data_IF_768059838262
#
_entry.id   IF_768059838262
#
_cell.length_a   1.000
_cell.length_b   1.000
_cell.length_c   1.000
_cell.angle_alpha   90.00
_cell.angle_beta   90.00
_cell.angle_gamma   90.00
#
_symmetry.space_group_name_H-M   'P 1'
#
loop_
_entity.id
_entity.type
_entity.pdbx_description
1 polymer ?
#
# COMPACT_ATOMS: atom_id res chain seq x y z
N UNK A 1 -22.09 -48.31 1.18
CA UNK A 1 -23.70 -47.53 1.58
C UNK A 1 -23.24 -45.76 2.28
N UNK A 2 -23.30 -45.78 3.54
CA UNK A 2 -23.01 -44.25 4.01
C UNK A 2 -21.45 -43.42 3.07
N UNK A 3 -20.38 -43.99 2.88
CA UNK A 3 -19.64 -43.38 2.10
C UNK A 3 -20.16 -43.29 0.52
N UNK A 4 -20.68 -44.27 0.19
CA UNK A 4 -21.48 -43.63 -1.39
C UNK A 4 -22.51 -42.30 -1.67
N UNK A 5 -23.31 -42.34 -0.25
CA UNK A 5 -23.91 -41.49 -0.66
C UNK A 5 -23.51 -40.28 0.07
N UNK A 6 -22.29 -39.91 0.82
CA UNK A 6 -21.53 -38.80 0.86
C UNK A 6 -21.21 -37.76 -0.55
N UNK A 7 -21.99 -36.46 -0.02
CA UNK A 7 -21.43 -35.53 -1.20
C UNK A 7 -20.75 -34.46 -0.85
N UNK A 8 -19.95 -33.55 -1.70
CA UNK A 8 -18.84 -32.33 -1.48
C UNK A 8 -19.61 -31.60 -0.37
N UNK A 9 -18.51 -30.96 0.71
CA UNK A 9 -19.16 -30.11 1.98
C UNK A 9 -20.03 -31.12 3.20
N UNK A 10 -20.08 -32.34 3.11
CA UNK A 10 -21.13 -33.29 4.35
C UNK A 10 -19.95 -32.94 5.53
N UNK A 11 -20.59 -32.88 6.46
CA UNK A 11 -20.16 -33.05 7.64
C UNK A 11 -19.86 -34.23 8.30
N UNK A 12 -18.98 -35.02 8.43
CA UNK A 12 -18.88 -36.01 8.48
C UNK A 12 -17.65 -36.45 9.32
N UNK A 13 -18.12 -37.48 10.82
CA UNK A 13 -17.03 -38.25 11.85
C UNK A 13 -16.60 -39.51 11.03
N UNK A 14 -15.54 -40.04 11.12
CA UNK A 14 -14.71 -41.13 10.45
C UNK A 14 -13.75 -42.09 11.54
N UNK A 15 -14.41 -42.87 12.04
CA UNK A 15 -12.95 -43.86 12.82
C UNK A 15 -12.61 -45.15 12.22
N UNK A 16 -11.57 -45.24 12.36
CA UNK A 16 -10.49 -45.27 11.33
C UNK A 16 -9.15 -46.24 11.93
N UNK A 17 -8.40 -46.95 11.08
CA UNK A 17 -7.10 -47.19 11.28
C UNK A 17 -6.77 -46.48 10.27
N UNK A 18 -5.14 -45.85 10.71
CA UNK A 18 -3.98 -45.10 10.04
C UNK A 18 -3.49 -46.43 9.24
N UNK A 19 -3.11 -46.30 8.27
CA UNK A 19 -2.22 -46.80 7.90
C UNK A 19 -1.36 -46.38 6.54
N UNK A 20 0.00 -46.66 6.31
CA UNK A 20 0.77 -46.18 5.17
C UNK A 20 -0.13 -47.03 4.14
N UNK A 21 -0.20 -45.74 2.62
CA UNK A 21 -0.43 -45.74 1.36
C UNK A 21 0.10 -46.87 0.80
N UNK A 22 -0.26 -47.79 -0.45
CA UNK A 22 0.27 -48.73 -0.97
C UNK A 22 1.03 -47.89 -1.86
N UNK A 23 1.96 -48.52 -2.13
CA UNK A 23 3.56 -48.61 -3.29
C UNK A 23 3.03 -47.96 -3.94
N UNK A 24 3.74 -47.00 -4.31
CA UNK A 24 3.29 -46.15 -6.11
C UNK A 24 1.79 -45.07 -5.58
N UNK A 25 1.13 -45.30 -4.37
CA UNK A 25 0.19 -44.11 -3.80
C UNK A 25 0.53 -43.18 -2.87
N UNK A 26 1.52 -42.74 -2.75
CA UNK A 26 1.94 -41.39 -1.94
C UNK A 26 1.72 -40.35 -2.65
N UNK A 27 1.13 -39.14 -1.80
CA UNK A 27 1.29 -38.15 -2.57
C UNK A 27 1.94 -37.04 -1.58
N UNK A 28 3.31 -36.41 -2.35
CA UNK A 28 4.16 -35.25 -1.81
C UNK A 28 3.55 -34.12 -1.66
N UNK A 29 2.10 -33.85 -2.37
CA UNK A 29 1.47 -32.43 -1.92
C UNK A 29 0.77 -32.31 -1.05
N UNK A 30 0.37 -33.42 -0.27
CA UNK A 30 -0.51 -33.63 1.20
C UNK A 30 0.45 -33.33 2.48
N UNK A 31 0.22 -33.05 3.32
CA UNK A 31 0.68 -32.95 4.70
C UNK A 31 1.03 -34.63 5.07
N UNK A 32 -0.30 -35.00 4.86
CA UNK A 32 -0.90 -36.45 5.42
C UNK A 32 -0.72 -37.36 3.83
N UNK A 33 0.30 -37.13 2.75
CA UNK A 33 0.04 -37.94 1.80
C UNK A 33 0.40 -39.45 1.40
N UNK A 34 1.64 -39.33 2.78
CA UNK A 34 2.10 -40.85 3.07
C UNK A 34 1.53 -41.94 3.60
N UNK A 35 0.32 -41.71 3.97
CA UNK A 35 -0.47 -42.36 5.38
C UNK A 35 -2.07 -41.89 4.75
N UNK A 36 -3.18 -43.11 5.31
CA UNK A 36 -4.30 -42.92 4.66
C UNK A 36 -4.82 -43.67 5.89
N UNK A 37 -6.04 -43.46 6.12
CA UNK A 37 -7.40 -43.80 7.29
C UNK A 37 -8.00 -45.41 6.71
N UNK A 38 -8.13 -46.03 6.56
CA UNK A 38 -9.26 -47.29 6.52
C UNK A 38 -10.11 -47.21 7.44
N UNK A 39 -11.29 -47.15 6.72
CA UNK A 39 -12.43 -46.43 7.87
C UNK A 39 -13.16 -47.58 8.53
N UNK A 40 -13.33 -47.21 9.56
CA UNK A 40 -14.20 -48.32 10.11
C UNK A 40 -15.75 -48.24 10.17
N UNK A 41 -15.74 -46.76 10.75
CA UNK A 41 -17.09 -46.57 10.87
C UNK A 41 -17.11 -44.65 10.02
N UNK A 42 -18.26 -44.93 9.86
CA UNK A 42 -18.49 -43.43 9.01
C UNK A 42 -19.91 -42.73 9.00
N UNK A 43 -20.24 -41.70 10.08
CA UNK A 43 -21.20 -40.91 10.43
C UNK A 43 -21.41 -39.77 9.78
N UNK A 44 -22.55 -39.52 9.31
CA UNK A 44 -22.61 -38.11 8.53
C UNK A 44 -23.67 -37.50 10.03
N UNK A 45 -22.39 -36.49 10.04
CA UNK A 45 -23.16 -35.56 11.63
C UNK A 45 -24.35 -34.57 10.59
N UNK A 46 -24.02 -33.86 9.18
CA UNK A 46 -24.81 -33.29 8.88
C UNK A 46 -24.51 -33.48 7.56
N UNK A 47 -26.08 -33.53 6.56
CA UNK A 47 -25.40 -33.46 5.00
C UNK A 47 -25.91 -32.27 4.71
N UNK A 48 -25.01 -31.91 3.42
CA UNK A 48 -25.06 -30.41 2.83
C UNK A 48 -25.66 -30.07 1.51
N UNK A 49 -26.64 -29.44 1.31
CA UNK A 49 -26.77 -28.85 -0.26
C UNK A 49 -25.59 -28.03 -1.31
N UNK A 50 -25.37 -28.68 -2.49
CA UNK A 50 -24.21 -28.43 -3.19
C UNK A 50 -23.86 -27.29 -3.36
N UNK A 51 -22.87 -27.10 -2.90
CA UNK A 51 -22.07 -25.35 -2.57
C UNK A 51 -22.25 -24.50 -3.62
N UNK A 52 -22.15 -23.31 -3.70
CA UNK A 52 -22.09 -22.62 -5.06
C UNK A 52 -20.70 -22.20 -5.69
N UNK A 53 -20.28 -22.91 -5.10
CA UNK A 53 -18.71 -22.87 -6.01
C UNK A 53 -17.61 -24.17 -4.85
N UNK A 54 -16.92 -24.94 -5.86
CA UNK A 54 -16.11 -25.89 -5.24
C UNK A 54 -14.53 -24.72 -4.93
N UNK A 55 -14.59 -25.35 -3.07
CA UNK A 55 -13.12 -25.01 -2.57
C UNK A 55 -12.27 -24.79 -3.02
N UNK A 56 -12.03 -25.51 -4.08
CA UNK A 56 -10.70 -25.39 -4.70
C UNK A 56 -10.80 -24.62 -6.08
N UNK A 57 -12.01 -24.05 -6.46
CA UNK A 57 -11.99 -23.41 -7.61
C UNK A 57 -11.34 -22.06 -7.53
N UNK A 58 -10.15 -21.57 -8.10
CA UNK A 58 -9.72 -20.50 -8.12
C UNK A 58 -10.11 -19.26 -9.43
N UNK A 59 -11.15 -19.41 -9.62
CA UNK A 59 -11.64 -18.64 -11.03
C UNK A 59 -12.92 -17.76 -10.27
N UNK A 60 -13.07 -18.12 -9.32
CA UNK A 60 -14.50 -17.58 -8.88
C UNK A 60 -14.52 -15.75 -8.46
N UNK A 61 -15.26 -15.12 -9.37
CA UNK A 61 -15.58 -14.10 -9.06
C UNK A 61 -15.83 -13.24 -7.27
N UNK A 62 -15.44 -12.13 -7.45
CA UNK A 62 -15.84 -11.45 -5.85
C UNK A 62 -16.58 -11.66 -5.09
N UNK A 63 -17.66 -11.07 -6.10
CA UNK A 63 -19.19 -11.04 -5.46
C UNK A 63 -19.83 -12.16 -5.56
N UNK A 64 -19.75 -13.43 -5.90
CA UNK A 64 -19.88 -14.91 -5.18
C UNK A 64 -19.20 -14.88 -4.32
N UNK A 65 -17.80 -14.91 -3.66
CA UNK A 65 -17.27 -14.43 -2.91
C UNK A 65 -18.14 -14.41 -1.39
N UNK A 66 -18.05 -12.89 -1.97
CA UNK A 66 -18.67 -12.54 -0.74
C UNK A 66 -20.26 -12.55 -0.39
N UNK A 67 -21.02 -13.00 -1.21
CA UNK A 67 -22.39 -13.55 -0.90
C UNK A 67 -22.27 -15.01 -0.51
N UNK A 68 -21.66 -15.24 -0.91
CA UNK A 68 -21.36 -16.90 0.12
C UNK A 68 -20.30 -17.26 0.89
N UNK A 69 -19.87 -15.85 1.42
CA UNK A 69 -18.42 -15.68 2.53
C UNK A 69 -18.31 -16.77 3.47
N UNK A 70 -19.65 -17.51 4.21
CA UNK A 70 -19.37 -18.80 5.12
C UNK A 70 -18.58 -19.42 3.77
N UNK A 71 -18.84 -20.00 2.96
CA UNK A 71 -18.40 -21.08 2.28
C UNK A 71 -16.88 -20.83 1.86
N UNK A 72 -16.50 -19.34 1.38
CA UNK A 72 -15.32 -18.82 1.02
C UNK A 72 -14.44 -18.68 2.12
N UNK A 73 -14.94 -18.82 3.26
CA UNK A 73 -14.07 -18.99 4.34
C UNK A 73 -13.46 -20.39 4.60
N UNK A 74 -14.12 -21.30 4.09
CA UNK A 74 -13.64 -22.46 4.79
C UNK A 74 -12.35 -22.62 3.29
N UNK A 75 -11.87 -21.87 2.71
CA UNK A 75 -10.96 -22.13 1.60
C UNK A 75 -9.69 -22.21 2.43
N UNK A 76 -8.74 -22.77 1.91
CA UNK A 76 -7.38 -22.61 2.57
C UNK A 76 -6.65 -21.02 2.25
N UNK A 77 -6.23 -20.37 1.56
CA UNK A 77 -6.38 -19.03 1.56
C UNK A 77 -6.81 -18.36 2.78
N UNK A 78 -8.35 -18.46 2.89
CA UNK A 78 -8.68 -17.80 3.85
C UNK A 78 -8.85 -18.07 5.23
N UNK A 79 -8.78 -19.37 5.02
CA UNK A 79 -8.12 -20.07 6.26
C UNK A 79 -6.65 -19.39 6.80
N UNK A 80 -5.88 -19.69 6.18
CA UNK A 80 -4.63 -19.19 6.48
C UNK A 80 -4.56 -17.51 6.45
N UNK A 81 -5.19 -16.83 6.13
CA UNK A 81 -5.68 -15.38 6.39
C UNK A 81 -5.75 -14.79 7.35
N UNK A 82 -6.85 -15.73 8.09
CA UNK A 82 -7.74 -15.56 9.17
C UNK A 82 -6.43 -15.50 10.54
N UNK A 83 -6.13 -17.22 10.00
CA UNK A 83 -5.34 -17.01 11.07
C UNK A 83 -3.83 -16.60 11.57
N UNK A 84 -3.41 -15.90 10.29
CA UNK A 84 -2.45 -15.47 10.14
C UNK A 84 -2.67 -13.97 11.11
N UNK A 85 -3.49 -13.44 10.76
CA UNK A 85 -4.60 -11.75 11.51
C UNK A 85 -4.28 -12.38 12.87
N UNK A 86 -4.83 -13.49 13.28
CA UNK A 86 -5.27 -13.85 15.12
C UNK A 86 -3.51 -13.95 15.38
N UNK A 87 -2.55 -14.74 14.86
CA UNK A 87 -1.64 -14.87 15.41
C UNK A 87 -0.67 -13.50 15.47
N UNK A 88 -0.87 -12.43 14.52
CA UNK A 88 -0.03 -10.81 14.20
C UNK A 88 -0.83 -10.23 15.36
N UNK A 89 -2.55 -10.16 16.03
CA UNK A 89 -2.79 -9.40 16.81
C UNK A 89 -2.19 -10.33 18.12
N UNK A 90 -2.18 -11.37 18.05
CA UNK A 90 -1.56 -12.07 19.17
C UNK A 90 -0.12 -11.80 19.61
N UNK A 91 0.44 -11.55 18.97
CA UNK A 91 2.16 -10.95 18.32
C UNK A 91 2.54 -9.55 19.20
N UNK A 92 1.39 -8.82 18.31
CA UNK A 92 1.42 -7.25 19.34
C UNK A 92 0.69 -7.50 20.76
N UNK A 93 0.00 -8.07 20.81
CA UNK A 93 -0.07 -8.15 22.71
C UNK A 93 0.70 -8.28 23.24
N UNK A 94 1.64 -9.80 22.87
CA UNK A 94 2.33 -10.08 23.62
C UNK A 94 3.54 -9.21 23.53
N UNK A 95 3.87 -8.77 22.77
CA UNK A 95 5.08 -7.65 22.55
C UNK A 95 4.97 -5.84 23.49
N UNK A 96 3.60 -6.27 23.36
CA UNK A 96 3.33 -4.52 24.11
C UNK A 96 2.96 -4.78 25.78
N UNK A 97 2.76 -5.88 26.39
CA UNK A 97 3.06 -6.71 26.99
C UNK A 97 3.64 -6.36 28.03
N UNK A 98 5.13 -7.11 27.37
CA UNK A 98 6.28 -6.50 27.67
C UNK A 98 7.24 -5.29 27.36
N UNK A 99 6.17 -4.48 26.93
CA UNK A 99 6.79 -3.25 26.91
C UNK A 99 6.10 -2.37 28.06
N UNK A 100 5.59 -2.85 28.92
CA UNK A 100 4.46 -2.26 30.20
C UNK A 100 3.30 -1.70 29.64
N UNK A 101 3.03 -2.07 28.30
CA UNK A 101 1.76 -1.39 28.12
C UNK A 101 0.88 -2.30 28.83
N UNK A 102 -0.45 -0.93 29.01
CA UNK A 102 -1.70 -1.41 29.58
C UNK A 102 -2.89 -1.54 28.64
N UNK A 103 -3.70 -2.79 27.77
CA UNK A 103 -5.32 -2.99 27.72
C UNK A 103 -6.28 -2.27 28.09
N UNK A 104 -6.46 -1.22 27.66
CA UNK A 104 -7.66 -0.19 28.13
C UNK A 104 -8.62 -0.21 26.80
N UNK A 105 -10.33 -1.01 27.35
CA UNK A 105 -11.31 -0.60 26.12
C UNK A 105 -11.25 1.31 26.21
N UNK A 106 -11.92 1.72 25.23
CA UNK A 106 -12.46 3.27 25.03
C UNK A 106 -13.84 2.45 24.69
N UNK A 107 -14.91 3.76 24.91
CA UNK A 107 -16.03 3.63 24.21
C UNK A 107 -16.27 4.29 22.50
N UNK A 108 -17.38 3.20 22.43
CA UNK A 108 -17.63 3.26 21.14
C UNK A 108 -18.80 4.38 20.70
N UNK A 109 -19.80 4.35 21.49
CA UNK A 109 -20.72 5.83 21.04
C UNK A 109 -20.11 6.75 21.89
N UNK A 110 -19.40 7.84 20.81
CA UNK A 110 -18.76 9.01 21.31
C UNK A 110 -19.52 10.22 21.08
N UNK A 111 -19.01 11.84 21.36
CA UNK A 111 -19.91 12.42 20.79
C UNK A 111 -18.97 12.74 19.66
N UNK A 112 -19.57 13.65 18.29
CA UNK A 112 -18.81 14.14 16.73
C UNK A 112 -17.74 15.11 17.22
N UNK A 113 -16.96 14.94 16.54
CA UNK A 113 -15.79 16.15 16.52
C UNK A 113 -15.61 16.62 14.93
N UNK A 114 -15.71 18.08 15.03
CA UNK A 114 -16.14 18.22 13.52
C UNK A 114 -14.67 18.29 12.31
N UNK A 115 -13.74 17.36 12.87
CA UNK A 115 -12.23 17.22 12.26
C UNK A 115 -11.83 15.82 11.99
N UNK A 116 -11.29 15.93 10.49
CA UNK A 116 -10.78 14.51 10.12
C UNK A 116 -11.89 14.37 8.90
N UNK A 117 -12.39 12.61 9.07
CA UNK A 117 -13.30 12.09 8.08
C UNK A 117 -14.48 12.23 8.70
N UNK A 118 -16.17 11.69 7.80
CA UNK A 118 -17.05 11.90 8.49
C UNK A 118 -17.17 10.90 9.35
N UNK A 119 -18.35 11.28 10.44
CA UNK A 119 -18.42 10.07 11.16
C UNK A 119 -19.70 9.96 10.61
N UNK A 120 -19.72 8.05 11.23
CA UNK A 120 -21.34 7.18 11.29
C UNK A 120 -21.68 7.75 12.30
N UNK A 121 -22.96 8.04 12.88
CA UNK A 121 -24.03 8.83 13.57
C UNK A 121 -25.08 7.18 14.31
N UNK A 122 -25.31 7.27 15.14
CA UNK A 122 -26.13 6.56 15.86
C UNK A 122 -27.13 7.34 16.50
N UNK A 123 -28.65 7.20 16.22
CA UNK A 123 -29.56 8.36 16.90
C UNK A 123 -29.92 7.70 18.30
N UNK A 124 -29.85 8.49 19.38
CA UNK A 124 -30.73 8.31 20.36
C UNK A 124 -31.89 8.16 21.06
N UNK A 125 -31.82 7.21 21.71
CA UNK A 125 -33.48 6.65 21.50
C UNK A 125 -33.78 7.37 22.99
N UNK A 126 -32.96 7.83 24.22
CA UNK A 126 -33.33 8.74 25.54
C UNK A 126 -32.98 10.32 25.19
N UNK A 127 -32.35 10.64 24.03
CA UNK A 127 -32.06 11.89 23.84
C UNK A 127 -32.84 12.36 22.25
N UNK A 128 -33.64 12.50 22.36
CA UNK A 128 -34.69 12.60 20.86
C UNK A 128 -33.94 14.17 20.20
N UNK A 129 -33.25 14.00 18.92
CA UNK A 129 -33.01 15.00 18.49
C UNK A 129 -31.33 14.90 18.53
N UNK A 130 -30.83 14.33 19.46
CA UNK A 130 -29.41 13.65 19.68
C UNK A 130 -28.57 12.65 19.16
N UNK A 131 -27.41 13.00 19.12
CA UNK A 131 -26.61 11.42 18.36
C UNK A 131 -25.64 10.80 18.89
N UNK A 132 -24.95 10.27 18.64
CA UNK A 132 -23.64 9.70 19.38
C UNK A 132 -23.29 9.68 17.71
N UNK A 133 -21.89 9.26 17.44
CA UNK A 133 -21.05 9.13 17.21
C UNK A 133 -19.78 7.98 16.89
N UNK A 134 -19.49 7.25 15.91
CA UNK A 134 -18.79 5.79 16.14
C UNK A 134 -17.23 6.78 15.92
N UNK A 135 -16.65 6.35 16.53
CA UNK A 135 -15.16 7.02 17.00
C UNK A 135 -14.12 6.40 15.41
N UNK A 136 -13.58 7.59 14.77
CA UNK A 136 -12.52 7.25 13.78
C UNK A 136 -11.33 6.80 14.22
N UNK A 137 -10.86 7.13 15.49
CA UNK A 137 -9.86 6.32 16.24
C UNK A 137 -10.47 6.79 17.92
N UNK A 138 -9.37 6.37 18.81
CA UNK A 138 -9.82 6.59 20.14
C UNK A 138 -8.82 7.56 20.45
N UNK A 139 -8.18 8.52 19.97
CA UNK A 139 -7.45 9.82 19.61
C UNK A 139 -7.58 10.50 20.76
N UNK A 140 -9.03 10.87 21.33
CA UNK A 140 -9.12 12.08 22.84
C UNK A 140 -8.89 11.13 23.77
N UNK A 141 -9.40 9.61 24.05
CA UNK A 141 -9.76 8.91 25.25
C UNK A 141 -8.23 8.30 25.61
N UNK A 142 -7.36 8.24 24.46
CA UNK A 142 -5.43 8.31 24.74
C UNK A 142 -5.12 9.24 25.36
N UNK A 143 -5.22 9.88 25.29
CA UNK A 143 -4.80 11.41 25.03
C UNK A 143 -5.73 11.62 27.32
N UNK A 144 -6.39 11.66 27.04
CA UNK A 144 -7.37 11.65 28.11
C UNK A 144 -6.88 10.05 29.48
N UNK A 145 -6.58 9.08 28.92
CA UNK A 145 -5.80 8.18 30.05
C UNK A 145 -4.48 8.52 30.46
N UNK A 146 -3.68 9.03 29.31
CA UNK A 146 -1.77 9.82 29.19
C UNK A 146 -2.63 10.67 30.92
N UNK A 147 -3.48 11.79 30.27
CA UNK A 147 -3.67 12.72 31.75
C UNK A 147 -3.50 11.94 32.89
N UNK A 148 -4.77 11.15 32.78
CA UNK A 148 -5.47 10.15 34.25
C UNK A 148 -4.34 9.16 34.49
N UNK A 149 -2.82 9.78 34.12
CA UNK A 149 -1.85 8.94 34.32
C UNK A 149 -1.39 7.64 34.70
N UNK A 150 -1.75 6.89 33.04
CA UNK A 150 -1.39 5.84 32.35
C UNK A 150 -0.16 6.13 31.76
N UNK A 151 0.87 5.66 32.44
CA UNK A 151 1.88 6.16 31.87
C UNK A 151 1.89 5.48 29.85
N UNK A 152 1.65 3.91 29.64
CA UNK A 152 1.61 3.56 28.42
C UNK A 152 0.05 3.03 28.26
N UNK A 153 -0.51 3.13 27.14
CA UNK A 153 -1.54 2.56 27.21
C UNK A 153 -1.68 1.85 25.62
N UNK A 154 -2.33 0.90 24.95
CA UNK A 154 -2.51 0.45 23.53
C UNK A 154 -4.06 -0.69 23.60
N UNK A 155 -4.37 -0.51 22.93
CA UNK A 155 -6.00 -1.13 22.49
C UNK A 155 -6.22 -1.45 20.57
N UNK A 156 -6.10 -3.01 20.84
CA UNK A 156 -6.47 -3.14 19.26
C UNK A 156 -8.12 -3.11 19.51
N UNK A 157 -8.58 -2.22 18.38
CA UNK A 157 -9.94 -1.66 18.27
C UNK A 157 -10.40 -1.15 17.15
N UNK A 158 -11.64 -1.25 17.00
CA UNK A 158 -12.27 -0.75 15.79
C UNK A 158 -12.54 0.77 15.73
N UNK A 159 -12.73 0.74 14.43
CA UNK A 159 -12.56 2.47 14.28
C UNK A 159 -13.50 2.40 12.71
N UNK A 160 -14.49 3.14 12.52
CA UNK A 160 -15.29 3.63 11.76
C UNK A 160 -14.91 4.96 11.15
N UNK A 161 -15.02 5.09 10.04
CA UNK A 161 -15.30 6.34 8.80
C UNK A 161 -16.21 6.25 7.89
N UNK A 162 -16.77 7.32 7.62
CA UNK A 162 -17.81 7.53 6.46
C UNK A 162 -17.42 8.07 5.52
N UNK A 163 -16.52 7.34 4.79
CA UNK A 163 -15.51 7.81 3.13
C UNK A 163 -16.26 6.97 2.34
N UNK A 164 -15.39 7.01 1.19
CA UNK A 164 -15.55 6.42 -0.14
C UNK A 164 -14.89 4.99 -0.10
N UNK A 165 -15.06 3.62 -0.10
CA UNK A 165 -14.16 2.66 -0.35
C UNK A 165 -12.86 3.20 -1.29
N UNK A 166 -11.80 2.22 -1.26
CA UNK A 166 -10.70 1.52 -1.92
C UNK A 166 -10.71 0.28 -1.84
N UNK A 167 -9.67 -0.20 -2.58
CA UNK A 167 -8.90 -1.46 -2.56
C UNK A 167 -8.14 -1.84 -0.92
N UNK A 168 -8.10 -0.94 -0.52
CA UNK A 168 -7.07 -0.73 0.96
C UNK A 168 -8.04 0.32 2.27
N UNK A 169 -9.25 0.43 1.59
CA UNK A 169 -10.14 1.44 2.80
C UNK A 169 -11.36 0.70 3.07
N UNK A 170 -11.89 0.25 4.42
CA UNK A 170 -13.54 -0.07 4.40
C UNK A 170 -13.45 0.82 5.57
N UNK A 171 -15.39 1.05 5.72
CA UNK A 171 -15.32 2.02 6.51
C UNK A 171 -15.63 1.65 7.53
N UNK A 172 -15.63 0.28 8.19
CA UNK A 172 -15.40 -0.55 9.56
C UNK A 172 -13.46 -0.90 9.49
N UNK A 173 -13.02 -0.51 10.09
CA UNK A 173 -11.49 -1.35 10.09
C UNK A 173 -10.82 -1.57 11.55
N UNK A 174 -9.59 -1.85 11.86
CA UNK A 174 -9.29 -2.44 13.05
C UNK A 174 -7.55 -1.50 13.10
N UNK A 175 -7.82 -1.18 14.02
CA UNK A 175 -6.50 -0.45 14.37
C UNK A 175 -5.31 -1.13 15.72
N UNK A 176 -4.42 -1.26 15.71
CA UNK A 176 -3.59 -0.97 16.91
C UNK A 176 -3.28 0.02 17.57
N UNK A 177 -3.82 0.36 18.70
CA UNK A 177 -3.71 2.30 18.88
C UNK A 177 -2.61 1.99 20.17
N UNK A 178 -1.66 2.96 20.05
CA UNK A 178 -1.22 2.99 21.29
C UNK A 178 -1.05 4.40 21.64
N UNK A 179 -0.46 4.76 22.88
CA UNK A 179 -0.20 6.10 23.38
C UNK A 179 1.34 6.00 24.69
N UNK A 180 1.90 6.95 24.61
CA UNK A 180 2.82 6.62 25.99
C UNK A 180 2.87 8.39 26.53
N UNK A 181 3.60 7.92 27.45
CA UNK A 181 3.98 9.39 28.37
C UNK A 181 5.14 9.69 28.53
N UNK A 182 5.65 10.86 28.34
CA UNK A 182 7.10 11.31 28.79
C UNK A 182 8.09 10.69 27.89
N UNK A 183 7.84 10.32 26.64
CA UNK A 183 8.65 9.66 25.61
C UNK A 183 8.83 10.28 24.27
N UNK A 184 9.77 10.94 24.16
CA UNK A 184 10.40 11.55 22.45
C UNK A 184 9.68 10.92 21.24
N UNK A 185 9.60 11.42 20.37
CA UNK A 185 9.25 10.33 18.66
C UNK A 185 10.83 9.38 18.94
N UNK A 186 12.03 9.29 19.11
CA UNK A 186 12.34 8.37 18.76
C UNK A 186 12.29 7.09 19.53
N UNK A 187 12.06 7.46 21.21
CA UNK A 187 11.53 6.29 21.62
C UNK A 187 10.45 5.40 21.22
N UNK A 188 9.02 6.27 20.48
CA UNK A 188 8.13 6.07 20.33
C UNK A 188 8.23 5.14 18.55
N UNK A 189 8.75 5.58 18.01
CA UNK A 189 9.84 5.09 16.64
C UNK A 189 10.28 3.51 17.12
N UNK A 190 11.29 3.87 18.16
CA UNK A 190 12.39 2.45 18.46
C UNK A 190 10.99 1.34 18.92
N UNK A 191 10.06 1.55 19.94
CA UNK A 191 9.11 0.74 20.30
C UNK A 191 8.28 -0.19 19.08
N UNK A 192 7.78 0.88 18.63
CA UNK A 192 6.92 0.42 17.42
C UNK A 192 7.54 -0.01 16.34
N UNK A 193 8.76 0.66 15.69
CA UNK A 193 9.83 -0.43 14.85
C UNK A 193 10.13 -2.19 15.30
N UNK A 194 10.44 -2.02 16.89
CA UNK A 194 10.49 -3.15 17.41
C UNK A 194 9.49 -4.19 17.56
N UNK A 195 8.65 -4.11 17.44
CA UNK A 195 7.28 -4.73 17.50
C UNK A 195 6.79 -5.30 16.11
N UNK A 196 7.41 -4.13 15.02
CA UNK A 196 7.18 -5.33 13.67
C UNK A 196 7.99 -5.73 13.42
N UNK A 197 9.16 -5.62 13.93
CA UNK A 197 10.29 -6.44 14.08
C UNK A 197 10.30 -7.75 14.70
N UNK A 198 9.87 -7.70 15.61
CA UNK A 198 9.00 -9.14 16.11
C UNK A 198 7.99 -9.82 15.80
N UNK A 199 7.02 -9.29 15.68
CA UNK A 199 6.20 -9.97 14.89
C UNK A 199 6.47 -10.56 13.91
N UNK A 200 6.75 -9.88 12.78
CA UNK A 200 7.10 -10.29 11.11
C UNK A 200 7.97 -11.32 11.42
N UNK A 201 9.16 -11.89 12.76
CA UNK A 201 9.96 -12.83 12.74
C UNK A 201 9.06 -14.23 13.26
N UNK A 202 8.39 -13.72 14.42
CA UNK A 202 7.24 -14.93 14.73
C UNK A 202 6.05 -15.02 13.98
N UNK A 203 5.87 -14.71 13.01
CA UNK A 203 4.32 -14.49 12.15
C UNK A 203 4.71 -15.25 10.80
N UNK A 204 6.51 -15.04 10.21
CA UNK A 204 6.64 -15.07 9.15
C UNK A 204 8.21 -15.73 8.62
N UNK A 205 9.10 -15.40 9.99
CA UNK A 205 10.59 -15.82 9.57
C UNK A 205 11.32 -15.11 9.18
N UNK A 206 10.70 -13.39 9.24
CA UNK A 206 11.28 -12.17 8.41
C UNK A 206 11.99 -11.47 9.27
N UNK A 207 13.12 -11.45 9.08
CA UNK A 207 14.17 -10.16 10.17
C UNK A 207 13.81 -9.12 9.01
N UNK A 208 13.43 -7.75 9.50
CA UNK A 208 13.12 -6.90 8.59
C UNK A 208 14.51 -5.46 8.84
N UNK A 209 15.47 -6.10 9.34
CA UNK A 209 16.51 -4.89 9.62
C UNK A 209 16.27 -3.86 10.19
N UNK A 210 17.22 -2.55 10.44
CA UNK A 210 16.84 -1.72 10.67
C UNK A 210 16.08 -0.75 9.94
N UNK A 211 14.60 -0.20 10.59
CA UNK A 211 14.29 1.08 9.26
C UNK A 211 15.08 2.43 9.13
N UNK A 212 14.64 2.35 7.39
CA UNK A 212 15.38 3.78 7.14
C UNK A 212 14.94 4.91 7.65
N UNK A 213 15.33 5.99 7.68
CA UNK A 213 14.62 7.52 8.38
C UNK A 213 14.79 8.31 7.33
N UNK A 214 13.22 8.49 6.66
CA UNK A 214 13.19 9.63 5.06
C UNK A 214 12.27 11.11 5.77
N UNK A 215 12.81 11.86 5.39
CA UNK A 215 11.89 13.39 5.51
C UNK A 215 10.58 12.94 5.08
N UNK A 216 9.68 14.18 4.94
CA UNK A 216 8.53 13.65 4.35
C UNK A 216 8.90 14.95 3.11
N UNK A 217 10.10 15.56 3.12
CA UNK A 217 10.50 16.58 2.09
C UNK A 217 11.32 15.88 0.96
N UNK A 218 12.00 14.63 1.69
CA UNK A 218 12.83 13.44 0.63
C UNK A 218 11.71 13.07 0.16
N UNK A 219 10.90 12.34 0.89
CA UNK A 219 10.00 11.41 0.48
C UNK A 219 9.05 11.73 -1.02
N UNK A 220 8.50 13.08 -0.81
CA UNK A 220 7.73 13.75 -1.91
C UNK A 220 8.85 14.13 -2.99
N UNK A 221 9.99 14.51 -2.65
CA UNK A 221 11.46 15.56 -3.56
C UNK A 221 11.74 14.19 -4.26
N UNK A 222 12.17 12.88 -3.73
CA UNK A 222 13.16 11.85 -5.05
C UNK A 222 11.79 11.18 -5.53
N UNK A 223 10.23 10.60 -4.96
CA UNK A 223 9.64 9.87 -5.15
C UNK A 223 7.73 9.94 -5.13
N UNK A 224 7.85 11.07 -5.00
CA UNK A 224 6.28 11.97 -4.92
C UNK A 224 5.33 11.27 -4.09
N UNK A 225 5.64 10.72 -3.19
CA UNK A 225 4.71 10.10 -1.95
C UNK A 225 5.50 9.87 -1.07
N UNK A 226 3.89 10.36 -0.07
CA UNK A 226 4.34 10.02 1.37
C UNK A 226 4.23 8.69 2.32
N UNK A 227 4.20 7.80 1.05
CA UNK A 227 4.41 6.47 1.45
C UNK A 227 5.33 5.97 -0.09
N UNK A 228 6.66 6.08 0.15
CA UNK A 228 7.25 5.66 -0.84
C UNK A 228 7.64 3.80 -1.35
N UNK A 229 7.35 3.72 -2.10
CA UNK A 229 7.48 1.83 -2.27
C UNK A 229 9.09 1.60 -2.53
N UNK A 230 9.73 1.15 -1.41
CA UNK A 230 11.48 1.33 -1.75
C UNK A 230 11.80 -0.07 -2.68
N UNK A 231 10.73 -0.60 -2.79
CA UNK A 231 11.36 -2.03 -3.85
C UNK A 231 11.28 -1.41 -5.10
N UNK A 232 11.07 -0.31 -5.49
CA UNK A 232 11.41 0.25 -6.69
C UNK A 232 12.33 1.32 -6.65
N UNK A 233 13.74 0.64 -7.44
CA UNK A 233 14.65 2.16 -7.07
C UNK A 233 14.60 2.98 -8.24
N UNK A 234 13.45 3.02 -9.00
CA UNK A 234 13.33 4.53 -9.98
C UNK A 234 13.68 5.81 -8.83
N UNK A 235 13.51 7.30 -9.51
CA UNK A 235 13.88 8.20 -8.08
C UNK A 235 13.18 9.27 -9.77
N UNK A 236 12.63 10.61 -8.99
CA UNK A 236 12.80 11.91 -9.83
C UNK A 236 14.08 12.07 -9.85
N UNK A 237 14.87 13.01 -10.93
CA UNK A 237 15.67 13.77 -11.17
C UNK A 237 14.67 15.15 -11.13
N UNK A 238 15.24 16.17 -10.43
CA UNK A 238 14.27 17.71 -10.20
C UNK A 238 15.13 18.51 -11.53
N UNK A 239 14.16 19.03 -11.89
CA UNK A 239 14.74 19.65 -13.48
C UNK A 239 14.26 21.10 -13.60
N UNK A 240 13.29 22.11 -12.41
CA UNK A 240 12.78 23.33 -12.20
C UNK A 240 13.75 24.46 -12.67
N UNK A 241 15.04 24.73 -11.76
CA UNK A 241 15.38 25.26 -12.34
C UNK A 241 16.68 25.69 -13.53
N UNK A 242 16.40 24.05 -14.09
CA UNK A 242 17.32 23.99 -15.64
C UNK A 242 15.73 24.55 -16.63
N UNK A 243 14.45 24.70 -16.27
CA UNK A 243 13.74 24.56 -17.18
C UNK A 243 13.53 26.11 -17.06
N UNK A 244 13.85 26.66 -16.46
CA UNK A 244 13.70 28.43 -16.25
C UNK A 244 14.80 29.44 -16.96
N UNK A 245 15.57 28.48 -17.97
CA UNK A 245 16.20 29.38 -19.24
C UNK A 245 15.73 28.57 -20.95
N UNK A 246 14.66 27.66 -20.59
CA UNK A 246 14.10 27.09 -22.05
C UNK A 246 13.37 28.03 -22.46
N UNK A 247 12.87 27.65 -23.68
CA UNK A 247 11.82 28.60 -24.80
C UNK A 247 10.54 27.60 -24.48
N UNK A 248 11.19 25.84 -24.58
CA UNK A 248 9.84 25.06 -24.62
C UNK A 248 8.46 25.87 -23.37
N UNK A 249 7.81 26.17 -23.54
CA UNK A 249 6.61 26.94 -22.73
C UNK A 249 5.73 25.75 -21.84
N UNK A 250 5.78 24.74 -22.37
CA UNK A 250 4.97 23.73 -21.37
C UNK A 250 5.85 23.63 -19.74
N UNK A 251 7.12 23.64 -20.34
CA UNK A 251 7.94 23.34 -18.88
C UNK A 251 8.47 24.61 -18.47
N UNK A 252 8.64 25.38 -19.25
CA UNK A 252 8.86 27.46 -19.04
C UNK A 252 8.05 28.02 -17.83
N UNK A 253 6.62 27.43 -18.29
CA UNK A 253 5.36 28.01 -17.94
C UNK A 253 5.11 27.32 -16.21
N UNK A 254 5.53 25.58 -16.16
CA UNK A 254 5.42 25.16 -15.14
C UNK A 254 6.98 25.38 -14.10
N UNK A 255 8.04 26.01 -14.85
CA UNK A 255 9.08 26.52 -13.86
C UNK A 255 9.12 27.70 -13.30
N UNK A 256 8.12 28.33 -13.77
CA UNK A 256 8.22 29.97 -13.62
C UNK A 256 6.81 30.12 -12.79
N UNK A 257 5.84 29.00 -12.23
CA UNK A 257 4.91 29.09 -11.41
C UNK A 257 4.85 28.68 -10.22
N UNK A 258 4.51 30.01 -9.50
CA UNK A 258 4.51 29.63 -7.95
C UNK A 258 4.01 28.01 -7.33
N UNK A 259 5.18 27.08 -6.92
CA UNK A 259 4.71 26.00 -6.32
C UNK A 259 4.57 24.94 -7.83
N UNK A 260 4.82 25.57 -8.82
CA UNK A 260 5.42 24.34 -10.22
C UNK A 260 6.44 23.76 -9.69
N UNK A 261 6.48 22.90 -10.84
CA UNK A 261 8.00 21.54 -10.33
C UNK A 261 7.79 21.25 -12.13
N UNK A 262 8.96 21.27 -11.94
CA UNK A 262 9.73 20.17 -13.51
C UNK A 262 10.54 18.75 -12.94
N UNK A 263 9.64 17.54 -13.16
CA UNK A 263 10.55 16.46 -12.78
C UNK A 263 10.93 15.64 -14.04
N UNK A 264 12.00 14.78 -14.16
CA UNK A 264 12.69 13.84 -15.30
C UNK A 264 12.26 12.50 -14.26
N UNK A 265 11.51 11.09 -14.78
CA UNK A 265 11.53 9.50 -14.39
C UNK A 265 12.46 9.46 -15.55
N UNK A 266 13.49 8.69 -15.27
CA UNK A 266 14.53 8.07 -16.29
C UNK A 266 14.00 6.44 -15.61
N UNK A 267 13.90 6.16 -16.74
CA UNK A 267 13.74 4.37 -16.63
C UNK A 267 14.52 3.80 -17.59
N UNK A 268 15.52 2.66 -17.03
CA UNK A 268 16.24 1.66 -17.47
C UNK A 268 15.92 1.01 -18.63
N UNK A 269 16.77 0.85 -19.63
CA UNK A 269 16.17 0.09 -20.90
C UNK A 269 14.55 0.23 -21.53
N UNK A 270 13.99 1.42 -20.76
CA UNK A 270 12.95 1.73 -21.69
C UNK A 270 12.62 2.05 -22.57
N UNK A 271 13.50 2.70 -23.34
CA UNK A 271 13.47 2.67 -24.80
C UNK A 271 12.60 2.09 -25.69
N UNK A 272 12.83 0.18 -25.20
CA UNK A 272 12.03 -0.54 -25.82
C UNK A 272 10.30 -0.66 -25.74
N UNK A 273 10.25 0.31 -25.17
CA UNK A 273 8.26 1.00 -24.62
C UNK A 273 7.78 1.31 -26.00
N UNK A 274 6.65 0.22 -26.72
CA UNK A 274 6.30 0.62 -27.51
C UNK A 274 5.46 2.30 -27.66
N UNK A 275 4.72 2.76 -28.77
CA UNK A 275 3.97 4.04 -28.61
C UNK A 275 2.78 3.55 -28.05
N UNK A 276 2.24 2.87 -28.19
CA UNK A 276 1.25 2.62 -27.59
C UNK A 276 1.49 2.37 -25.90
N UNK A 277 1.99 1.79 -25.36
CA UNK A 277 2.81 1.89 -23.94
C UNK A 277 2.98 2.89 -23.58
N UNK A 278 3.55 4.05 -24.32
CA UNK A 278 3.66 5.33 -24.23
C UNK A 278 2.25 6.16 -24.10
N UNK A 279 1.46 6.06 -24.76
CA UNK A 279 -0.22 6.27 -24.82
C UNK A 279 -0.62 6.37 -23.87
N UNK A 280 -0.75 4.81 -23.21
CA UNK A 280 -2.02 4.10 -22.20
C UNK A 280 -0.52 4.56 -20.89
N UNK A 281 0.22 4.93 -20.71
CA UNK A 281 1.14 5.72 -19.53
C UNK A 281 0.76 7.55 -20.01
N UNK A 282 0.42 7.96 -20.70
CA UNK A 282 -0.07 9.30 -20.76
C UNK A 282 -1.43 9.46 -20.73
N UNK A 283 -2.59 8.73 -21.00
CA UNK A 283 -4.02 7.93 -20.11
C UNK A 283 -3.90 8.27 -18.80
N UNK A 284 -3.08 7.44 -18.24
CA UNK A 284 -3.11 7.08 -16.80
C UNK A 284 -2.62 8.09 -15.95
N UNK A 285 -1.16 9.01 -16.11
CA UNK A 285 -0.90 10.13 -15.58
C UNK A 285 -2.08 11.09 -16.08
N UNK A 286 -2.95 11.33 -16.85
CA UNK A 286 -4.04 12.22 -16.75
C UNK A 286 -4.84 11.78 -15.75
N UNK A 287 -5.01 11.24 -15.30
CA UNK A 287 -6.22 10.60 -14.05
C UNK A 287 -5.79 11.27 -13.19
N UNK A 288 -4.54 11.62 -12.61
CA UNK A 288 -3.76 12.20 -11.67
C UNK A 288 -3.53 14.13 -12.02
N UNK A 289 -4.33 14.26 -13.14
CA UNK A 289 -4.30 16.18 -13.61
C UNK A 289 -3.64 16.27 -14.47
N UNK A 290 -2.39 15.15 -14.61
CA UNK A 290 -1.46 15.66 -15.96
C UNK A 290 -2.12 16.24 -17.07
N UNK A 291 -1.86 17.06 -17.75
CA UNK A 291 -1.78 17.21 -19.14
C UNK A 291 -1.44 16.71 -20.59
N UNK A 292 -0.25 16.45 -19.63
CA UNK A 292 0.47 15.08 -20.92
C UNK A 292 1.87 14.45 -20.20
N UNK A 293 2.25 13.38 -21.05
CA UNK A 293 3.49 12.95 -20.28
C UNK A 293 4.63 12.80 -21.29
N UNK A 294 5.59 14.34 -21.39
CA UNK A 294 6.57 14.23 -22.38
C UNK A 294 7.66 13.26 -21.92
N UNK A 295 8.24 13.24 -23.35
CA UNK A 295 9.08 12.10 -22.66
C UNK A 295 10.50 11.96 -24.09
N UNK A 296 11.70 11.54 -23.16
CA UNK A 296 12.88 11.41 -24.23
C UNK A 296 13.30 9.81 -24.75
N UNK A 297 13.21 9.33 -25.63
CA UNK A 297 14.11 8.10 -26.00
C UNK A 297 15.49 8.26 -26.09
N UNK A 298 16.54 7.85 -25.57
CA UNK A 298 17.52 7.60 -25.59
C UNK A 298 18.48 6.49 -26.00
N UNK A 299 18.61 7.00 -27.38
CA UNK A 299 19.61 6.06 -28.32
C UNK A 299 21.03 5.75 -28.42
N UNK A 300 21.15 7.42 -28.02
CA UNK A 300 22.87 7.68 -28.39
C UNK A 300 23.32 8.91 -27.61
N UNK A 301 23.79 8.78 -26.07
CA UNK A 301 24.51 9.52 -25.29
C UNK A 301 25.41 10.24 -25.61
N UNK A 302 26.30 10.21 -26.75
CA UNK A 302 27.49 10.50 -27.56
C UNK A 302 26.98 11.19 -28.30
N UNK A 303 25.62 11.16 -29.08
CA UNK A 303 25.17 12.53 -30.09
C UNK A 303 24.04 13.34 -29.60
N UNK A 304 24.15 14.12 -28.85
CA UNK A 304 23.09 15.01 -27.99
C UNK A 304 22.85 16.46 -28.95
N UNK A 305 21.96 16.37 -29.94
CA UNK A 305 22.19 17.63 -30.36
C UNK A 305 20.34 17.81 -30.74
N UNK A 306 19.92 18.88 -31.28
CA UNK A 306 18.43 19.65 -30.62
C UNK A 306 18.30 19.19 -32.41
N UNK A 307 18.51 18.75 -33.23
CA UNK A 307 18.29 18.37 -34.77
C UNK A 307 17.71 16.73 -34.85
N UNK A 308 17.05 16.56 -36.28
CA UNK A 308 16.68 14.90 -36.41
C UNK A 308 17.92 13.99 -36.59
N UNK A 309 19.03 13.91 -36.57
CA UNK A 309 20.12 13.18 -36.29
C UNK A 309 20.69 13.07 -34.80
N UNK A 310 20.19 13.67 -34.02
CA UNK A 310 20.04 13.51 -32.76
C UNK A 310 19.72 11.96 -32.16
N UNK A 311 20.77 11.54 -31.03
CA UNK A 311 20.54 10.39 -30.47
C UNK A 311 19.74 10.36 -29.28
N UNK A 312 19.11 11.35 -29.17
CA UNK A 312 17.60 11.55 -28.65
C UNK A 312 16.55 11.62 -29.45
N UNK A 313 15.85 10.53 -28.99
CA UNK A 313 14.44 10.11 -29.79
C UNK A 313 13.71 10.93 -29.39
N UNK A 314 12.59 12.03 -29.46
CA UNK A 314 11.15 12.28 -29.11
C UNK A 314 10.86 13.75 -30.03
N UNK A 315 9.57 14.05 -30.02
CA UNK A 315 8.57 15.23 -30.29
C UNK A 315 9.53 16.21 -29.70
N UNK A 316 9.89 16.28 -28.41
CA UNK A 316 10.04 17.75 -27.86
C UNK A 316 11.91 18.21 -28.05
N UNK A 317 12.16 17.30 -28.07
CA UNK A 317 14.16 17.46 -28.67
C UNK A 317 14.47 18.99 -29.48
N UNK A 318 13.35 18.82 -30.50
CA UNK A 318 14.07 20.54 -31.04
C UNK A 318 13.16 21.80 -30.51
N UNK A 319 12.65 21.81 -29.36
CA UNK A 319 11.91 22.62 -28.65
C UNK A 319 13.54 22.52 -27.21
N UNK A 320 14.04 22.12 -26.95
CA UNK A 320 15.42 22.13 -25.64
C UNK A 320 16.35 22.36 -26.69
N UNK A 321 16.95 23.40 -25.58
CA UNK A 321 18.50 23.69 -26.13
C UNK A 321 19.42 22.68 -26.36
N UNK A 322 20.18 22.52 -26.67
CA UNK A 322 21.12 21.67 -26.77
C UNK A 322 21.98 21.53 -25.14
N UNK A 323 22.42 22.24 -24.68
CA UNK A 323 22.79 22.80 -23.17
C UNK A 323 21.91 21.67 -22.18
N UNK A 324 20.69 22.24 -22.36
CA UNK A 324 19.53 21.93 -21.56
C UNK A 324 19.43 20.37 -21.74
N UNK A 325 19.80 19.54 -23.12
CA UNK A 325 19.49 18.28 -23.13
C UNK A 325 20.82 17.75 -22.66
N UNK A 326 22.12 17.67 -23.09
CA UNK A 326 23.00 17.60 -22.08
C UNK A 326 23.27 17.58 -20.26
N UNK A 327 22.43 18.46 -20.02
CA UNK A 327 22.40 18.99 -18.76
C UNK A 327 21.01 17.62 -17.96
N UNK A 328 20.14 17.40 -18.89
CA UNK A 328 19.38 16.46 -18.47
C UNK A 328 19.75 14.93 -18.53
N UNK A 329 20.49 14.35 -20.01
CA UNK A 329 21.34 13.53 -19.65
C UNK A 329 22.25 13.26 -18.90
N UNK A 330 23.00 14.11 -18.15
CA UNK A 330 23.55 14.10 -16.98
C UNK A 330 23.39 14.09 -15.83
N UNK A 331 22.13 15.40 -15.33
CA UNK A 331 21.67 14.92 -13.99
C UNK A 331 20.74 13.78 -14.21
N UNK A 332 20.16 13.18 -14.84
CA UNK A 332 19.11 12.00 -15.01
C UNK A 332 20.29 10.77 -14.77
N UNK A 333 21.43 10.78 -15.15
CA UNK A 333 22.52 9.47 -15.64
C UNK A 333 22.05 8.38 -16.54
N UNK A 334 21.18 9.26 -17.39
CA UNK A 334 20.29 8.12 -18.72
C UNK A 334 21.74 7.52 -19.49
N UNK A 335 21.55 6.60 -20.03
CA UNK A 335 21.92 5.63 -20.78
C UNK A 335 21.19 5.19 -22.01
N UNK A 336 22.33 4.46 -23.32
CA UNK A 336 21.89 4.17 -24.10
C UNK A 336 20.39 3.28 -23.91
N UNK A 337 19.48 3.23 -24.85
CA UNK A 337 18.36 2.22 -24.18
C UNK A 337 17.41 2.81 -23.16
N UNK A 338 17.59 3.63 -22.53
CA UNK A 338 16.57 4.68 -21.86
C UNK A 338 15.68 5.39 -21.98
N UNK A 339 14.78 5.36 -21.29
CA UNK A 339 13.46 6.31 -21.80
C UNK A 339 13.32 7.41 -20.57
N UNK A 340 13.12 8.51 -20.69
CA UNK A 340 13.06 9.78 -19.54
C UNK A 340 11.39 10.15 -20.21
N UNK A 341 10.90 10.06 -19.13
CA UNK A 341 9.57 10.81 -18.59
C UNK A 341 9.73 12.12 -17.83
N UNK A 342 8.65 13.08 -18.21
CA UNK A 342 8.97 14.23 -17.70
C UNK A 342 7.37 15.14 -16.93
N UNK A 343 7.26 15.41 -15.92
CA UNK A 343 6.40 16.02 -15.59
C UNK A 343 6.60 17.22 -15.10
N UNK A 344 5.38 18.09 -15.91
CA UNK A 344 5.50 19.17 -15.50
C UNK A 344 3.99 20.64 -15.51
N UNK A 345 4.18 20.59 -14.05
CA UNK A 345 2.69 21.33 -13.65
C UNK A 345 2.77 21.26 -11.88
N UNK A 346 1.59 22.24 -11.59
CA UNK A 346 1.54 22.10 -10.29
C UNK A 346 2.89 20.76 -9.23
N UNK A 347 2.86 21.14 -8.59
CA UNK A 347 4.13 19.93 -7.57
C UNK A 347 2.94 19.10 -7.08
N UNK A 348 2.17 19.51 -6.50
CA UNK A 348 0.76 18.17 -6.18
C UNK A 348 0.61 17.34 -7.67
N UNK A 349 0.21 17.79 -8.86
CA UNK A 349 0.05 17.20 -9.82
C UNK A 349 1.19 16.64 -10.32
N UNK A 350 2.27 16.63 -10.66
CA UNK A 350 3.30 16.07 -11.02
C UNK A 350 3.97 14.84 -9.48
N UNK A 351 4.25 15.28 -8.76
CA UNK A 351 4.25 14.13 -7.16
C UNK A 351 3.17 13.02 -7.69
N UNK A 352 1.67 13.51 -7.54
CA UNK A 352 1.23 12.35 -7.82
C UNK A 352 0.99 11.58 -9.16
N UNK A 353 0.92 12.26 -10.23
CA UNK A 353 1.02 11.60 -11.31
C UNK A 353 2.20 10.93 -11.48
N UNK A 354 3.47 11.36 -11.69
CA UNK A 354 4.90 10.77 -11.72
C UNK A 354 5.15 9.70 -11.03
N UNK A 355 4.62 9.83 -9.10
CA UNK A 355 4.99 9.02 -8.58
C UNK A 355 4.20 7.90 -8.70
N UNK A 356 2.79 7.84 -9.12
CA UNK A 356 2.21 6.66 -9.43
C UNK A 356 1.81 6.34 -10.56
N UNK A 357 2.94 7.05 -11.40
CA UNK A 357 3.77 5.93 -12.82
C UNK A 357 5.17 5.16 -12.18
N UNK A 358 5.73 6.39 -11.58
CA UNK A 358 6.87 5.30 -11.03
C UNK A 358 6.61 3.75 -10.85
N UNK A 359 5.49 3.46 -9.69
CA UNK A 359 5.22 2.00 -9.45
C UNK A 359 4.82 1.61 -10.17
N UNK A 360 4.11 2.05 -11.14
CA UNK A 360 3.26 1.04 -12.32
C UNK A 360 4.25 0.70 -12.77
N UNK A 361 5.04 1.59 -13.49
CA UNK A 361 6.55 0.88 -14.49
C UNK A 361 7.66 -0.29 -13.73
N UNK A 362 7.16 0.54 -12.34
CA UNK A 362 8.50 0.24 -11.21
C UNK A 362 7.82 -2.38 -11.16
N UNK A 363 6.46 -1.72 -10.84
CA UNK A 363 5.60 -3.21 -10.97
C UNK A 363 5.58 -3.39 -12.35
N UNK A 364 5.42 -2.95 -13.33
CA UNK A 364 5.21 -3.87 -14.56
C UNK A 364 6.22 -4.19 -14.95
N UNK A 365 7.37 -3.83 -15.34
CA UNK A 365 9.02 -4.42 -15.45
C UNK A 365 10.30 -3.49 -14.73
N UNK A 366 9.96 -4.14 -13.80
CA UNK A 366 11.24 -3.85 -12.72
C UNK A 366 11.78 -4.93 -12.35
N UNK A 367 11.01 -6.14 -12.23
CA UNK A 367 11.65 -7.40 -12.21
C UNK A 367 12.75 -7.95 -12.91
N UNK A 368 12.37 -7.51 -14.48
CA UNK A 368 12.93 -7.91 -15.73
C UNK A 368 14.44 -7.37 -16.03
N UNK A 369 13.99 -5.98 -15.69
CA UNK A 369 15.20 -4.65 -16.08
C UNK A 369 15.75 -4.40 -14.45
N UNK A 370 15.54 -4.98 -13.65
CA UNK A 370 16.49 -4.90 -12.26
C UNK A 370 16.26 -3.34 -11.39
N UNK A 371 15.20 -2.97 -11.28
CA UNK A 371 14.85 -1.53 -10.56
C UNK A 371 13.49 -2.20 -9.94
N UNK A 372 13.06 -3.51 -9.47
CA UNK A 372 12.03 -4.21 -8.85
C UNK A 372 12.79 -4.80 -7.63
N UNK A 373 12.63 -5.32 -6.51
CA UNK A 373 13.58 -5.90 -5.56
C UNK A 373 11.83 -6.74 -4.87
N UNK A 374 12.01 -8.30 -4.97
CA UNK A 374 10.94 -8.92 -3.84
C UNK A 374 11.20 -9.15 -2.62
N UNK A 375 11.34 -7.96 -1.81
CA UNK A 375 12.00 -8.00 -0.53
C UNK A 375 10.67 -6.77 0.12
N UNK A 376 11.38 -7.37 1.74
CA UNK A 376 10.28 -6.06 2.48
C UNK A 376 11.36 -5.01 2.30
N UNK A 377 10.71 -3.91 2.58
CA UNK A 377 11.00 -2.12 2.66
C UNK A 377 10.53 -1.17 3.35
N UNK A 378 10.76 -1.82 5.13
CA UNK A 378 9.95 -0.67 5.70
C UNK A 378 10.74 0.20 5.28
N UNK A 379 9.88 1.39 6.25
CA UNK A 379 10.59 3.01 6.06
C UNK A 379 9.57 3.95 6.96
N UNK A 380 10.21 4.95 8.27
CA UNK A 380 9.99 5.51 8.91
C UNK A 380 9.54 6.75 7.81
N UNK A 381 9.07 7.71 7.49
CA UNK A 381 8.61 9.32 7.13
C UNK A 381 8.52 10.06 8.20
N UNK A 382 9.57 10.86 8.31
CA UNK A 382 9.64 12.08 9.13
C UNK A 382 9.34 13.68 8.98
N UNK A 383 9.29 14.33 9.91
CA UNK A 383 9.35 15.54 9.48
C UNK A 383 8.21 16.31 8.54
N UNK A 384 7.51 15.81 8.89
CA UNK A 384 5.75 16.19 8.15
C UNK A 384 5.38 17.71 8.15
N UNK A 385 4.93 18.17 6.96
CA UNK A 385 4.56 19.70 7.78
C UNK A 385 3.78 19.85 8.60
N UNK A 386 3.12 20.67 9.66
CA UNK A 386 2.30 21.13 9.92
C UNK A 386 0.60 21.17 9.79
N UNK A 387 0.97 21.98 8.29
CA UNK A 387 -0.29 22.29 7.61
C UNK A 387 -0.57 22.10 6.20
N UNK A 388 -1.44 21.64 5.73
CA UNK A 388 -1.62 22.00 4.42
C UNK A 388 -2.76 22.85 4.09
N UNK A 389 -2.71 23.68 2.91
CA UNK A 389 -3.29 24.17 2.21
C UNK A 389 -4.21 23.61 1.78
N UNK A 390 -6.17 23.39 1.36
CA UNK A 390 -6.94 22.93 1.51
C UNK A 390 -7.37 24.10 0.61
N UNK A 391 -7.29 23.79 -1.04
CA UNK A 391 -7.62 25.03 -2.44
C UNK A 391 -8.85 24.64 -2.22
N UNK A 392 -9.96 23.25 -1.76
CA UNK A 392 -11.53 23.77 -2.19
C UNK A 392 -12.22 24.19 -0.54
N UNK A 393 -11.71 24.04 0.70
CA UNK A 393 -12.16 25.06 1.58
C UNK A 393 -11.26 26.73 1.69
N UNK A 394 -10.69 26.73 1.27
CA UNK A 394 -9.72 27.62 1.11
C UNK A 394 -9.29 28.14 2.71
N UNK A 395 -8.49 27.31 3.50
CA UNK A 395 -7.81 27.05 4.59
C UNK A 395 -7.40 26.71 4.98
N UNK A 396 -6.34 26.41 5.81
CA UNK A 396 -5.27 25.32 6.35
C UNK A 396 -5.70 24.40 7.11
N UNK A 397 -5.55 23.10 6.70
CA UNK A 397 -5.92 22.05 7.55
C UNK A 397 -4.72 21.31 8.20
N UNK A 398 -4.23 20.75 9.22
CA UNK A 398 -3.51 19.80 9.86
C UNK A 398 -3.65 18.73 8.86
N UNK A 399 -2.10 18.16 8.67
CA UNK A 399 -1.74 16.83 7.84
C UNK A 399 -1.79 15.46 8.51
N UNK A 400 -2.33 15.45 9.83
CA UNK A 400 -2.42 14.74 10.31
C UNK A 400 -3.86 14.79 11.49
N UNK A 401 -3.75 15.13 12.61
CA UNK A 401 -4.52 15.79 13.24
C UNK A 401 -4.09 17.14 14.01
N UNK A 402 -5.47 17.95 14.61
CA UNK A 402 -5.19 18.87 15.56
C UNK A 402 -4.41 18.51 16.45
#
# INVERSE_FOLDING_TARGET
>A
KTADSARNEYVLSITGKVRHRPEGTANDKMISGKIEILAKEIEILNAAATPPFQIDDENISENVRLTNRVIDLRRPQMQNNLKLRYKVAMGVRRYLDTQGFIDIETPMLTRSTPEGARDYLVPSRVHPGEFFALPQSPQLFKQLLMVAGFDRYYQITKCFRDEDLRADRQPEFTQIDLETSFLDENEIMDITEGMAKQVFKDTLNVELGDFPRMTFADAMFYYGSDKPDMRVSLQFTELTELMKTEEFKVFRGAADMKGGRVVALRVPNGAKLSRKDIDEYTKFVGIYGAKGLAYIKVNDVNNISNGEDSGLQSPIVKFLSETALKEIIAKTGAQNGDIIFFGADKAKVVNEAIGALRIKIGHEHGAENGYFVDEWKPLWVVDFPMFEYDEENNRYAAMHHP
#
